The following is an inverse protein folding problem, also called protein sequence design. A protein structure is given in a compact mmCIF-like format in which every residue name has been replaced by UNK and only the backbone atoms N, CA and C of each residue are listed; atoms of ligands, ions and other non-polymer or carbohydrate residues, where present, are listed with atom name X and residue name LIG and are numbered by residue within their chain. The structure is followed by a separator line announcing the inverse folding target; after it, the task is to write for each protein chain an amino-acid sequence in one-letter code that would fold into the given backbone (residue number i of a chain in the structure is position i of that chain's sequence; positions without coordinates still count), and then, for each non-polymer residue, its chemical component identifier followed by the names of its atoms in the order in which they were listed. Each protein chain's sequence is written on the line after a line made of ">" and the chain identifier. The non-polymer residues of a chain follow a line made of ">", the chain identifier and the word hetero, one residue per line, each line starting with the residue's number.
data_IF_396183420822
#
_entry.id   IF_396183420822
#
_cell.length_a   1.000
_cell.length_b   1.000
_cell.length_c   1.000
_cell.angle_alpha   90.00
_cell.angle_beta   90.00
_cell.angle_gamma   90.00
#
_symmetry.space_group_name_H-M   'P 1'
#
loop_
_entity.id
_entity.type
_entity.pdbx_description
1 polymer ?
#
# COMPACT_ATOMS: atom_id res chain seq x y z
N UNK A 1 17.47 -17.70 3.23
CA UNK A 1 17.49 -16.43 4.27
C UNK A 1 16.49 -15.73 3.39
N UNK A 2 15.36 -15.27 3.70
CA UNK A 2 14.45 -14.17 2.79
C UNK A 2 14.98 -12.72 3.60
N UNK A 3 15.75 -11.90 3.05
CA UNK A 3 16.70 -10.66 2.71
C UNK A 3 15.73 -10.16 3.38
N UNK A 4 16.06 -8.97 3.59
CA UNK A 4 15.79 -8.01 4.64
C UNK A 4 14.17 -7.09 4.00
N UNK A 5 13.17 -7.05 4.85
CA UNK A 5 12.07 -6.01 4.03
C UNK A 5 12.56 -5.50 3.11
N UNK A 6 11.57 -5.72 2.28
CA UNK A 6 11.21 -4.88 0.81
C UNK A 6 9.94 -4.33 0.89
N UNK A 7 9.96 -2.96 1.01
CA UNK A 7 8.51 -2.32 1.47
C UNK A 7 7.87 -2.63 -0.36
N UNK A 8 8.83 -2.51 -1.57
CA UNK A 8 8.30 -2.73 -2.78
C UNK A 8 7.86 -4.33 -2.74
N UNK A 9 7.53 -4.90 -2.17
CA UNK A 9 6.63 -6.44 -2.42
C UNK A 9 5.81 -6.31 -1.14
N UNK A 10 5.59 -5.51 -0.74
CA UNK A 10 4.33 -5.46 0.94
C UNK A 10 3.48 -4.61 -0.83
N UNK A 11 2.34 -5.19 -0.87
CA UNK A 11 1.52 -4.87 -1.18
C UNK A 11 0.18 -3.54 -0.17
N UNK A 12 0.63 -3.61 1.46
CA UNK A 12 0.26 -2.69 1.66
C UNK A 12 0.71 -1.38 1.86
N UNK A 13 2.72 -1.33 1.61
CA UNK A 13 3.53 0.26 1.23
C UNK A 13 3.14 0.71 0.48
N UNK A 14 3.26 0.18 -0.75
CA UNK A 14 3.41 0.74 -2.26
C UNK A 14 1.52 0.96 -2.93
N UNK A 15 0.49 0.59 -2.50
CA UNK A 15 -0.55 0.55 -2.97
C UNK A 15 -1.32 0.79 -1.33
N UNK A 16 -2.38 0.41 -0.67
CA UNK A 16 -3.19 0.18 0.24
C UNK A 16 -2.75 2.19 1.14
N UNK A 17 -1.17 2.09 1.87
CA UNK A 17 -1.19 2.85 2.47
C UNK A 17 -1.03 4.77 1.84
N UNK A 18 -0.49 4.73 0.46
CA UNK A 18 -1.02 5.70 -0.25
C UNK A 18 -2.05 5.92 -0.84
N UNK A 19 -2.89 5.23 -0.64
CA UNK A 19 -4.11 5.74 -0.59
C UNK A 19 -4.73 6.14 0.61
N UNK A 20 -4.81 5.23 1.48
CA UNK A 20 -5.20 5.67 2.92
C UNK A 20 -4.31 7.02 3.54
N UNK A 21 -3.09 7.47 2.74
CA UNK A 21 -2.58 8.47 3.19
C UNK A 21 -3.34 10.06 2.82
N UNK A 22 -4.45 10.29 1.90
CA UNK A 22 -5.28 11.01 1.69
C UNK A 22 -6.60 11.10 3.06
N UNK A 23 -7.07 9.62 2.91
CA UNK A 23 -7.51 10.26 4.44
C UNK A 23 -6.98 10.85 5.81
N UNK A 24 -5.69 10.01 5.94
CA UNK A 24 -5.51 10.70 7.11
C UNK A 24 -4.82 12.21 7.30
N UNK A 25 -5.16 12.82 5.96
CA UNK A 25 -5.06 14.21 6.19
C UNK A 25 -5.96 15.18 6.39
N UNK A 26 -6.19 15.97 7.27
CA UNK A 26 -7.69 16.37 7.73
C UNK A 26 -7.02 17.04 8.86
N UNK A 27 -8.20 17.96 9.74
CA UNK A 27 -7.77 18.92 10.54
C UNK A 27 -8.97 17.89 11.88
N UNK A 28 -9.54 17.41 11.01
CA UNK A 28 -10.55 16.16 12.16
C UNK A 28 -9.51 14.96 12.87
N UNK A 29 -8.49 14.98 12.77
CA UNK A 29 -8.37 13.54 13.26
C UNK A 29 -7.26 14.03 14.93
N UNK A 30 -8.75 14.12 16.02
CA UNK A 30 -7.92 14.78 17.08
C UNK A 30 -7.86 13.69 18.17
N UNK A 31 -8.82 12.21 17.38
CA UNK A 31 -8.84 11.19 17.88
C UNK A 31 -8.58 9.98 17.67
N UNK A 32 -7.98 8.60 18.01
CA UNK A 32 -7.83 7.52 17.22
C UNK A 32 -9.63 7.01 16.97
N UNK A 33 -10.26 7.46 17.25
CA UNK A 33 -11.67 7.14 17.11
C UNK A 33 -12.22 7.60 15.54
N UNK A 34 -11.76 9.00 15.05
CA UNK A 34 -12.08 9.63 14.52
C UNK A 34 -11.00 9.08 12.88
N UNK A 35 -10.00 8.25 13.59
CA UNK A 35 -8.78 8.14 12.51
C UNK A 35 -9.65 6.65 12.39
N UNK A 36 -9.89 5.89 12.66
CA UNK A 36 -10.66 4.47 12.73
C UNK A 36 -11.43 4.59 11.71
N UNK A 37 -12.65 5.89 12.21
CA UNK A 37 -13.87 5.53 11.15
C UNK A 37 -13.72 6.40 9.92
N UNK A 38 -12.56 7.11 9.78
CA UNK A 38 -12.03 7.94 8.19
C UNK A 38 -11.45 6.52 7.54
N UNK A 39 -10.81 5.55 8.77
CA UNK A 39 -10.14 4.41 7.77
C UNK A 39 -11.10 3.50 6.97
N UNK A 40 -11.90 3.70 7.95
CA UNK A 40 -13.02 2.06 7.22
C UNK A 40 -14.06 2.85 6.26
N UNK A 41 -14.43 4.18 6.43
CA UNK A 41 -15.42 4.67 5.13
C UNK A 41 -14.37 4.27 3.66
N UNK A 42 -12.75 4.93 4.05
CA UNK A 42 -12.04 4.53 3.17
C UNK A 42 -11.94 3.80 2.06
N UNK A 43 -11.60 3.03 3.23
CA UNK A 43 -11.56 1.09 2.52
C UNK A 43 -13.11 0.70 2.28
N UNK A 44 -13.91 1.14 2.99
CA UNK A 44 -15.48 0.62 2.38
C UNK A 44 -15.91 1.61 0.77
N UNK A 45 -15.00 2.57 0.45
CA UNK A 45 -15.11 3.24 -1.09
C UNK A 45 -14.28 2.80 -1.79
N UNK A 46 -13.20 1.88 -1.93
CA UNK A 46 -12.47 1.32 -2.74
C UNK A 46 -13.12 0.08 -3.45
N UNK A 47 -12.93 0.09 -4.94
CA UNK A 47 -13.94 -0.70 -5.97
C UNK A 47 -12.66 -2.23 -5.60
N UNK A 48 -13.29 -3.41 -5.46
CA UNK A 48 -12.88 -4.30 -5.67
C UNK A 48 -11.84 -4.57 -6.51
N UNK A 49 -11.83 -4.04 -8.02
CA UNK A 49 -10.49 -3.56 -8.86
C UNK A 49 -9.64 -2.73 -8.33
N UNK A 50 -9.45 -2.45 -7.16
CA UNK A 50 -8.60 -1.24 -6.65
C UNK A 50 -7.22 -2.51 -6.03
N UNK A 51 -8.23 -3.52 -5.46
CA UNK A 51 -7.92 -4.95 -4.27
C UNK A 51 -6.69 -5.56 -5.44
N UNK A 52 -7.51 -6.07 -6.80
CA UNK A 52 -6.95 -6.61 -7.87
C UNK A 52 -6.06 -5.97 -8.53
N UNK A 53 -6.02 -4.65 -8.87
CA UNK A 53 -4.99 -3.96 -9.38
C UNK A 53 -3.83 -4.14 -8.31
N UNK A 54 -4.08 -4.18 -7.23
CA UNK A 54 -2.79 -4.06 -5.87
C UNK A 54 -1.82 -5.42 -6.19
N UNK A 55 -2.95 -6.11 -6.26
CA UNK A 55 -2.50 -7.92 -6.59
C UNK A 55 -1.51 -8.20 -8.22
N UNK A 56 -1.64 -7.61 -9.02
CA UNK A 56 -1.13 -7.49 -10.63
C UNK A 56 -0.01 -6.65 -10.28
N UNK A 57 -0.24 -5.50 -9.41
CA UNK A 57 1.06 -4.50 -9.41
C UNK A 57 2.47 -5.78 -8.65
N UNK A 58 1.58 -6.51 -7.98
CA UNK A 58 2.91 -6.88 -6.86
C UNK A 58 3.35 -8.19 -7.98
N UNK A 59 2.92 -8.62 -8.81
CA UNK A 59 3.19 -9.97 -9.70
C UNK A 59 4.56 -8.89 -10.44
N UNK A 60 4.37 -8.10 -11.00
CA UNK A 60 5.11 -7.05 -12.11
C UNK A 60 6.35 -6.77 -10.83
N UNK A 61 6.37 -6.09 -9.73
CA UNK A 61 7.64 -6.02 -9.11
C UNK A 61 8.25 -7.48 -8.47
N UNK A 62 7.72 -8.39 -8.54
CA UNK A 62 8.39 -9.60 -8.16
C UNK A 62 8.86 -9.56 -9.46
N UNK A 63 8.63 -9.65 -10.46
CA UNK A 63 9.16 -10.38 -11.79
C UNK A 63 10.80 -9.31 -11.92
N UNK A 64 10.15 -8.12 -11.84
CA UNK A 64 11.10 -6.84 -11.43
C UNK A 64 12.64 -7.19 -10.71
N UNK A 65 12.28 -7.40 -9.32
CA UNK A 65 12.93 -8.05 -8.20
C UNK A 65 14.05 -9.36 -8.06
N UNK A 66 13.41 -9.95 -9.03
CA UNK A 66 14.04 -11.03 -9.55
C UNK A 66 14.85 -10.93 -10.53
N UNK A 67 14.85 -9.76 -11.82
CA UNK A 67 15.45 -9.81 -12.75
C UNK A 67 16.72 -8.42 -12.20
N UNK A 68 16.24 -8.07 -11.20
CA UNK A 68 17.58 -6.88 -10.80
C UNK A 68 18.88 -7.06 -9.64
N UNK A 69 18.63 -8.40 -9.98
CA UNK A 69 19.74 -9.31 -9.04
C UNK A 69 20.12 -8.13 -7.93
N UNK A 70 19.15 -8.19 -7.03
CA UNK A 70 19.32 -6.86 -5.83
C UNK A 70 19.70 -6.01 -5.64
N UNK A 71 19.52 -4.60 -7.00
CA UNK A 71 19.15 -3.72 -6.73
C UNK A 71 17.60 -3.41 -6.94
N UNK A 72 18.36 -2.55 -5.68
CA UNK A 72 16.47 -2.12 -4.95
C UNK A 72 16.16 -0.85 -5.82
N UNK A 73 14.29 -1.05 -6.78
CA UNK A 73 14.05 -0.62 -6.92
C UNK A 73 13.24 0.55 -6.75
N UNK A 74 13.81 1.95 -6.94
CA UNK A 74 13.21 2.89 -6.16
C UNK A 74 12.11 3.41 -7.15
N UNK A 75 11.24 3.97 -6.55
CA UNK A 75 10.13 4.11 -7.55
C UNK A 75 10.08 5.94 -8.49
#
# INVERSE_FOLDING_TARGET
>A
ELTAFSPDLATSDFHLLPELKNCLEGPSLRKNEDIQCNVEAQLTTLAETFFEEGIEKLVHRYDKCLNLHDNYVEK
#
